data_IF_060192821303
#
_entry.id   IF_060192821303
#
_cell.length_a   1.000
_cell.length_b   1.000
_cell.length_c   1.000
_cell.angle_alpha   90.00
_cell.angle_beta   90.00
_cell.angle_gamma   90.00
#
_symmetry.space_group_name_H-M   'P 1'
#
loop_
_entity.id
_entity.type
_entity.pdbx_description
1 polymer ?
#
# COMPACT_ATOMS: atom_id res chain seq x y z
N UNK A 1 -8.34 -0.29 16.39
CA UNK A 1 -7.56 -1.02 15.95
C UNK A 1 -6.64 0.01 15.69
N UNK A 2 -5.36 -1.27 16.27
CA UNK A 2 -4.18 -0.52 16.42
C UNK A 2 -3.19 -0.60 14.87
N UNK A 3 -2.82 0.89 14.86
CA UNK A 3 -2.60 1.09 13.64
C UNK A 3 -1.05 0.54 13.38
N UNK A 4 -0.47 -0.22 14.70
CA UNK A 4 0.63 -0.78 14.11
C UNK A 4 0.14 -2.37 13.78
N UNK A 5 -0.69 -2.76 13.83
CA UNK A 5 -1.36 -3.93 13.49
C UNK A 5 -1.45 -4.35 12.23
N UNK A 6 -2.34 -3.09 11.79
CA UNK A 6 -3.12 -3.23 10.29
C UNK A 6 -1.69 -3.23 9.32
N UNK A 7 -0.59 -2.12 9.88
CA UNK A 7 0.69 -2.09 9.05
C UNK A 7 1.76 -3.76 9.02
N UNK A 8 1.38 -3.90 10.07
CA UNK A 8 2.25 -5.57 9.85
C UNK A 8 1.49 -6.69 9.09
N UNK A 9 -0.29 -6.45 9.31
CA UNK A 9 -0.86 -7.16 8.71
C UNK A 9 -0.60 -6.92 7.00
N UNK A 10 -0.50 -5.60 6.43
CA UNK A 10 -0.42 -5.34 5.00
C UNK A 10 1.13 -6.06 4.60
N UNK A 11 2.08 -5.86 5.52
CA UNK A 11 3.38 -6.45 5.29
C UNK A 11 3.51 -8.12 4.98
N UNK A 12 2.61 -8.73 5.85
CA UNK A 12 2.38 -10.24 5.80
C UNK A 12 1.65 -10.89 4.31
N UNK A 13 0.00 -9.63 4.56
CA UNK A 13 -0.06 -10.04 2.96
C UNK A 13 0.62 -9.54 1.58
N UNK A 14 1.65 -8.56 1.52
CA UNK A 14 2.79 -8.29 0.47
C UNK A 14 3.04 -9.71 0.19
N UNK A 15 3.46 -10.57 1.75
CA UNK A 15 4.51 -11.64 1.28
C UNK A 15 3.84 -12.61 0.67
N UNK A 16 2.79 -13.17 1.88
CA UNK A 16 1.93 -14.07 1.20
C UNK A 16 0.91 -14.30 -0.17
N UNK A 17 0.83 -12.94 -0.86
CA UNK A 17 -0.08 -12.63 -2.05
C UNK A 17 -1.15 -13.27 -2.13
N UNK A 18 -1.57 -13.35 -0.99
CA UNK A 18 -3.31 -14.10 -1.20
C UNK A 18 -4.48 -13.26 -2.43
N UNK A 19 -5.10 -14.14 -3.27
CA UNK A 19 -5.79 -13.41 -4.19
C UNK A 19 -6.49 -13.15 -3.44
N UNK A 20 -7.06 -12.62 -3.14
CA UNK A 20 -8.17 -12.08 -2.53
C UNK A 20 -8.11 -10.86 -1.69
N UNK A 21 -6.58 -10.81 -1.27
CA UNK A 21 -5.51 -9.44 -0.91
C UNK A 21 -4.98 -8.76 -1.89
N UNK A 22 -5.06 -9.18 -2.85
CA UNK A 22 -4.25 -8.90 -4.68
C UNK A 22 -5.36 -8.08 -5.21
N UNK A 23 -6.89 -8.85 -4.99
CA UNK A 23 -7.95 -8.18 -5.81
C UNK A 23 -8.63 -6.26 -5.12
N UNK A 24 -8.17 -6.71 -4.01
CA UNK A 24 -8.42 -5.53 -3.11
C UNK A 24 -6.63 -4.47 -3.12
N UNK A 25 -6.15 -5.07 -3.36
CA UNK A 25 -4.62 -4.13 -3.30
C UNK A 25 -5.04 -3.39 -4.96
N UNK A 26 -4.75 -4.42 -6.13
CA UNK A 26 -5.28 -3.76 -7.05
C UNK A 26 -6.49 -2.33 -7.39
N UNK A 27 -7.52 -2.75 -7.08
CA UNK A 27 -8.30 -1.34 -6.94
C UNK A 27 -7.32 -0.38 -6.20
N UNK A 28 -7.00 -0.40 -5.07
CA UNK A 28 -6.50 -0.05 -3.89
C UNK A 28 -5.62 1.06 -4.61
N UNK A 29 -4.61 0.32 -5.46
CA UNK A 29 -3.24 0.97 -6.19
C UNK A 29 -3.76 1.98 -7.37
N UNK A 30 -4.77 1.22 -7.85
CA UNK A 30 -5.52 2.47 -9.24
C UNK A 30 -5.91 3.88 -8.66
N UNK A 31 -6.27 4.24 -6.88
CA UNK A 31 -6.80 4.79 -6.63
C UNK A 31 -6.00 6.11 -5.95
N UNK A 32 -4.85 4.92 -5.57
CA UNK A 32 -3.17 5.66 -4.95
C UNK A 32 -2.65 6.27 -5.76
N UNK A 33 -2.52 5.59 -6.99
CA UNK A 33 -1.61 6.09 -8.35
C UNK A 33 -2.10 7.31 -8.55
N UNK A 34 -3.37 7.77 -8.80
CA UNK A 34 -3.75 9.31 -9.20
C UNK A 34 -3.91 10.34 -7.90
N UNK A 35 -3.37 9.96 -6.74
CA UNK A 35 -3.75 10.58 -5.10
C UNK A 35 -2.34 11.94 -5.61
N UNK A 36 -2.80 13.13 -5.49
CA UNK A 36 -2.04 13.71 -5.21
C UNK A 36 -1.10 14.01 -4.32
N UNK A 37 -1.38 12.89 -3.31
CA UNK A 37 -0.24 13.52 -1.78
C UNK A 37 0.78 11.76 -1.87
N UNK A 38 0.90 11.24 -3.34
CA UNK A 38 1.84 9.81 -3.77
C UNK A 38 3.03 10.69 -3.44
N UNK A 39 4.10 9.32 -3.28
CA UNK A 39 5.48 10.45 -2.81
C UNK A 39 6.51 9.04 -3.57
N UNK A 40 7.26 9.33 -3.75
CA UNK A 40 8.37 8.47 -4.10
C UNK A 40 9.53 8.37 -3.06
N UNK A 41 10.30 7.01 -2.76
CA UNK A 41 11.10 7.17 -2.01
C UNK A 41 11.81 6.10 -2.52
N UNK A 42 12.93 6.78 -2.74
CA UNK A 42 14.79 5.94 -3.26
C UNK A 42 14.99 4.68 -2.32
N UNK A 43 14.60 4.42 -1.40
CA UNK A 43 14.71 3.23 -0.64
C UNK A 43 14.05 2.05 -0.71
N UNK A 44 12.91 2.42 -1.01
CA UNK A 44 11.65 1.60 -0.97
C UNK A 44 11.31 0.94 -2.75
N UNK A 45 12.23 1.92 -3.71
CA UNK A 45 12.35 1.42 -5.10
C UNK A 45 12.97 0.09 -4.72
N UNK A 46 13.78 0.00 -3.82
CA UNK A 46 13.91 -1.62 -3.90
C UNK A 46 13.11 -2.93 -3.27
N UNK A 47 12.19 -2.44 -2.94
CA UNK A 47 11.10 -3.37 -2.62
C UNK A 47 10.48 -3.71 -3.63
N UNK A 48 10.43 -4.84 -4.71
CA UNK A 48 10.00 -5.38 -5.55
C UNK A 48 8.34 -5.66 -5.28
N UNK A 49 7.07 -4.95 -6.07
CA UNK A 49 5.89 -5.28 -6.39
C UNK A 49 5.89 -6.00 -7.31
N UNK A 50 4.51 -6.92 -7.43
CA UNK A 50 3.77 -7.37 -8.36
C UNK A 50 3.07 -6.08 -8.96
N UNK A 51 2.78 -5.33 -8.29
CA UNK A 51 1.83 -3.90 -8.89
C UNK A 51 3.16 -2.98 -9.12
N UNK A 52 3.85 -3.07 -10.33
CA UNK A 52 4.43 -2.16 -10.67
C UNK A 52 4.38 -0.90 -10.08
N UNK A 53 3.11 -0.75 -10.81
CA UNK A 53 2.88 1.28 -10.47
C UNK A 53 2.97 1.72 -9.24
N UNK A 54 2.65 0.90 -7.82
CA UNK A 54 3.19 1.23 -6.72
C UNK A 54 4.84 0.93 -5.57
N UNK A 55 5.49 0.49 -6.69
CA UNK A 55 7.04 0.25 -6.27
C UNK A 55 7.68 1.38 -6.35
N UNK A 56 8.41 1.02 -4.84
CA UNK A 56 8.94 2.41 -4.30
C UNK A 56 7.80 3.90 -4.19
N UNK A 57 6.71 3.40 -4.51
CA UNK A 57 5.50 4.75 -3.41
C UNK A 57 4.94 4.45 -2.56
N UNK A 58 4.70 5.50 -1.76
CA UNK A 58 4.36 5.93 -0.48
C UNK A 58 3.08 6.93 -0.22
N UNK A 59 2.31 6.87 0.54
CA UNK A 59 0.81 7.47 1.09
C UNK A 59 2.11 8.70 1.74
N UNK A 60 1.83 9.91 1.15
CA UNK A 60 2.44 11.47 1.89
C UNK A 60 1.33 11.40 2.96
N UNK A 61 0.53 11.13 3.09
CA UNK A 61 -0.51 11.54 4.62
C UNK A 61 0.15 10.79 5.81
N UNK A 62 0.24 9.66 5.48
CA UNK A 62 0.52 8.42 7.11
C UNK A 62 2.48 7.82 6.41
N UNK A 63 2.84 8.29 5.47
CA UNK A 63 4.03 7.82 5.44
C UNK A 63 4.30 6.20 5.28
N UNK A 64 3.11 5.35 4.53
CA UNK A 64 3.21 4.47 4.91
C UNK A 64 3.66 4.13 3.36
N UNK A 65 4.25 2.74 2.79
CA UNK A 65 4.76 2.09 1.97
C UNK A 65 3.09 1.66 1.06
N UNK A 66 3.21 2.16 -0.35
CA UNK A 66 2.20 1.45 -0.92
C UNK A 66 1.61 0.22 -0.67
N UNK A 67 3.07 -1.01 -0.96
CA UNK A 67 3.07 -2.09 -1.40
C UNK A 67 2.31 -2.60 -0.21
N UNK A 68 2.60 -2.74 1.00
CA UNK A 68 1.95 -3.09 2.23
C UNK A 68 0.30 -2.16 2.55
N UNK A 69 0.86 -0.98 2.69
CA UNK A 69 -0.21 -0.35 2.74
C UNK A 69 -1.73 -0.72 1.96
N UNK A 70 -2.02 -0.78 0.74
CA UNK A 70 -3.02 -1.05 0.07
C UNK A 70 -3.76 -2.60 0.21
N UNK A 71 -2.91 -3.49 1.17
CA UNK A 71 -2.83 -4.94 1.39
C UNK A 71 -3.07 -4.82 2.72
N UNK A 72 -2.85 -3.46 3.32
CA UNK A 72 -3.83 -3.90 4.71
C UNK A 72 -5.03 -3.74 5.12
N UNK A 73 -5.57 -4.34 6.42
CA UNK A 73 -6.86 -3.22 7.16
C UNK A 73 -6.69 -2.23 7.17
N UNK A 74 -6.01 -1.40 6.91
CA UNK A 74 -5.96 -0.24 7.34
C UNK A 74 -6.82 0.50 6.73
N UNK A 75 -7.09 1.94 6.60
CA UNK A 75 -8.53 2.37 6.06
C UNK A 75 -7.18 3.70 5.38
N UNK A 76 -7.84 4.35 4.01
CA UNK A 76 -7.09 5.27 3.88
C UNK A 76 -7.15 6.95 3.99
N UNK A 77 -5.99 7.69 4.51
CA UNK A 77 -6.08 8.88 5.51
C UNK A 77 -7.62 10.25 4.87
N UNK A 78 -7.60 9.68 3.41
CA UNK A 78 -8.66 10.64 2.44
C UNK A 78 -10.05 9.85 2.45
N UNK A 79 -9.99 8.15 2.91
CA UNK A 79 -10.98 7.79 3.26
C UNK A 79 -11.26 7.65 1.31
N UNK A 80 -11.29 7.36 0.78
CA UNK A 80 -11.30 6.87 -0.98
C UNK A 80 -11.01 5.50 -0.89
N UNK A 81 -11.01 4.72 -0.06
CA UNK A 81 -10.90 3.01 -0.40
C UNK A 81 -10.57 2.92 1.29
#
# INVERSE_FOLDING_TARGET
MNHLQDILTGWKNYLDKSEITEAAAKQRAAICIACPHIKHGKLLAFVKDTLKEVEGNYCGKCSCPLSAKIRSNDICPENKW
#
